data_IF_597847930353
#
_entry.id   IF_597847930353
#
_cell.length_a   1.000
_cell.length_b   1.000
_cell.length_c   1.000
_cell.angle_alpha   90.00
_cell.angle_beta   90.00
_cell.angle_gamma   90.00
#
_symmetry.space_group_name_H-M   'P 1'
#
loop_
_entity.id
_entity.type
_entity.pdbx_description
1 polymer ?
#
# COMPACT_ATOMS: atom_id res chain seq x y z
N UNK A 1 -6.83 19.06 -4.29
CA UNK A 1 -5.74 17.92 -3.74
C UNK A 1 -5.97 16.80 -5.04
N UNK A 2 -6.75 15.89 -5.17
CA UNK A 2 -6.48 14.97 -5.95
C UNK A 2 -6.44 16.09 -7.55
N UNK A 3 -6.92 17.23 -7.14
CA UNK A 3 -6.48 18.83 -8.57
C UNK A 3 -4.84 18.62 -8.51
N UNK A 4 -4.09 18.39 -7.76
CA UNK A 4 -2.81 18.71 -7.68
C UNK A 4 -1.73 17.56 -7.88
N UNK A 5 -2.23 16.34 -8.27
CA UNK A 5 -2.23 15.28 -8.57
C UNK A 5 -2.65 14.90 -10.12
N UNK A 6 -3.61 15.64 -10.62
CA UNK A 6 -4.07 16.15 -11.57
C UNK A 6 -3.65 17.22 -12.61
N UNK A 7 -2.41 17.57 -11.63
CA UNK A 7 -1.87 18.05 -12.69
C UNK A 7 -0.44 17.16 -14.01
N UNK A 8 -0.73 16.41 -13.76
CA UNK A 8 0.26 15.69 -14.66
C UNK A 8 -0.64 14.61 -15.26
N UNK A 9 -1.84 15.02 -15.90
CA UNK A 9 -2.69 14.22 -16.97
C UNK A 9 -3.40 13.31 -16.46
N UNK A 10 -3.83 13.10 -15.35
CA UNK A 10 -4.60 11.78 -14.56
C UNK A 10 -6.06 12.11 -15.07
N UNK A 11 -7.29 11.28 -15.75
CA UNK A 11 -8.58 11.34 -15.35
C UNK A 11 -8.95 10.81 -14.20
N UNK A 12 -9.90 11.67 -13.98
CA UNK A 12 -10.52 11.22 -12.49
C UNK A 12 -12.47 11.05 -12.60
N UNK A 13 -12.77 10.10 -12.30
CA UNK A 13 -14.00 9.40 -11.94
C UNK A 13 -14.48 9.29 -10.42
N UNK A 14 -15.81 9.11 -10.71
CA UNK A 14 -16.52 8.82 -9.31
C UNK A 14 -16.53 7.21 -9.16
N UNK A 15 -15.94 6.93 -7.59
CA UNK A 15 -16.07 5.01 -8.04
C UNK A 15 -17.68 4.53 -7.48
N UNK A 16 -18.13 3.82 -8.21
CA UNK A 16 -19.50 2.74 -7.92
C UNK A 16 -18.90 2.32 -6.21
N UNK A 17 -19.92 3.34 -5.28
CA UNK A 17 -19.88 2.58 -4.02
C UNK A 17 -19.99 1.28 -3.43
N UNK A 18 -20.39 0.37 -4.52
CA UNK A 18 -20.77 -0.92 -4.54
C UNK A 18 -20.38 -1.98 -4.08
N UNK A 19 -18.42 -1.36 -5.04
CA UNK A 19 -17.54 -2.06 -4.54
C UNK A 19 -16.95 -1.82 -3.22
N UNK A 20 -17.22 -0.91 -2.27
CA UNK A 20 -16.93 -0.96 -0.81
C UNK A 20 -17.41 -2.12 0.12
N UNK A 21 -16.44 -2.57 0.29
CA UNK A 21 -16.41 -3.67 1.76
C UNK A 21 -15.85 -3.25 3.02
N UNK A 22 -16.70 -3.21 4.45
CA UNK A 22 -16.32 -2.70 5.25
C UNK A 22 -14.79 -3.72 5.97
N UNK A 23 -14.06 -3.18 6.41
CA UNK A 23 -13.07 -3.36 7.03
C UNK A 23 -13.10 -4.34 7.64
N UNK A 24 -12.35 -5.57 8.39
CA UNK A 24 -12.40 -6.45 9.39
C UNK A 24 -11.27 -6.42 10.26
N UNK A 25 -11.34 -6.24 11.63
CA UNK A 25 -10.28 -5.73 12.77
C UNK A 25 -9.57 -6.89 12.27
N UNK A 26 -7.95 -6.89 12.62
CA UNK A 26 -7.03 -7.95 12.24
C UNK A 26 -7.20 -8.25 10.93
N UNK A 27 -7.22 -7.62 9.95
CA UNK A 27 -7.11 -7.61 8.76
C UNK A 27 -5.39 -7.10 8.31
N UNK A 28 -5.25 -7.76 7.70
CA UNK A 28 -4.21 -7.46 6.68
C UNK A 28 -4.08 -5.84 6.55
N UNK A 29 -3.38 -5.09 6.55
CA UNK A 29 -2.49 -4.17 6.23
C UNK A 29 -1.42 -4.91 4.66
N UNK A 30 -2.05 -4.37 3.61
CA UNK A 30 -1.24 -5.11 2.17
C UNK A 30 -1.40 -3.55 1.17
N UNK A 31 -0.52 -4.32 0.18
CA UNK A 31 0.00 -3.53 -0.97
C UNK A 31 -1.29 -3.18 -1.36
N UNK A 32 -1.54 -1.99 -2.33
CA UNK A 32 -2.84 -1.76 -3.49
C UNK A 32 -2.62 -2.24 -4.66
N UNK A 33 -1.49 -3.67 -4.75
CA UNK A 33 -1.41 -4.29 -5.71
C UNK A 33 -2.97 -4.75 -5.99
N UNK A 34 -3.26 -5.14 -7.63
CA UNK A 34 -4.89 -5.20 -8.24
C UNK A 34 -4.78 -6.78 -8.11
N UNK A 35 -3.32 -7.84 -7.95
CA UNK A 35 -3.88 -9.24 -8.07
C UNK A 35 -4.29 -9.91 -7.01
N UNK A 36 -4.82 -10.79 -7.49
CA UNK A 36 -5.45 -11.65 -6.34
C UNK A 36 -4.05 -12.18 -5.32
N UNK A 37 -4.71 -12.19 -4.10
CA UNK A 37 -4.00 -13.25 -2.94
C UNK A 37 -3.90 -14.60 -3.33
N UNK A 38 -2.98 -15.15 -3.05
CA UNK A 38 -3.56 -16.97 -3.00
C UNK A 38 -4.51 -17.47 -1.83
N UNK A 39 -5.25 -17.44 -2.16
CA UNK A 39 -6.76 -17.70 -1.05
C UNK A 39 -6.11 -18.87 -0.31
N UNK A 40 -5.28 -20.05 -0.81
CA UNK A 40 -5.22 -21.23 -0.23
C UNK A 40 -3.74 -20.78 1.14
N UNK A 41 -3.50 -19.64 0.88
CA UNK A 41 -2.14 -19.34 2.22
C UNK A 41 -2.61 -18.06 2.91
N UNK A 42 -4.05 -17.10 2.39
CA UNK A 42 -4.46 -16.10 3.47
C UNK A 42 -5.93 -16.10 3.40
N UNK A 43 -6.66 -16.89 4.68
CA UNK A 43 -8.33 -16.58 4.82
C UNK A 43 -8.79 -15.09 4.41
N UNK A 44 -9.39 -15.24 3.30
CA UNK A 44 -10.42 -14.02 3.02
C UNK A 44 -10.85 -12.96 4.01
N UNK A 45 -11.12 -13.56 5.52
CA UNK A 45 -11.00 -12.69 6.40
C UNK A 45 -10.05 -11.36 6.44
N UNK A 46 -9.09 -12.10 6.39
CA UNK A 46 -7.54 -11.15 6.27
C UNK A 46 -7.10 -9.97 4.98
N UNK A 47 -7.95 -10.28 3.74
CA UNK A 47 -7.95 -9.53 2.89
C UNK A 47 -8.58 -8.40 2.80
N UNK A 48 -9.43 -8.33 3.65
CA UNK A 48 -10.74 -6.90 4.34
C UNK A 48 -9.66 -6.52 5.74
N UNK A 49 -8.09 -6.11 4.89
CA UNK A 49 -7.75 -4.84 5.52
C UNK A 49 -7.49 -3.61 4.48
N UNK A 50 -6.98 -2.67 5.20
CA UNK A 50 -6.38 -1.78 4.64
C UNK A 50 -5.63 -1.67 3.57
N UNK A 51 -5.68 -0.78 2.48
CA UNK A 51 -4.84 -1.05 1.39
C UNK A 51 -3.40 0.13 1.58
N UNK A 52 -2.17 0.00 1.51
CA UNK A 52 -1.07 0.68 0.82
C UNK A 52 0.11 0.58 0.55
N UNK A 53 0.48 1.20 -0.60
CA UNK A 53 1.82 0.79 -1.35
C UNK A 53 2.82 0.07 -0.68
N UNK A 54 2.82 -0.69 -0.94
CA UNK A 54 3.86 -1.85 -0.01
C UNK A 54 3.46 -2.56 0.97
N UNK A 55 2.07 -1.97 1.57
CA UNK A 55 1.80 -2.46 2.67
C UNK A 55 2.79 -1.61 3.88
N UNK A 56 3.09 -2.67 4.53
CA UNK A 56 4.10 -2.48 6.26
C UNK A 56 5.26 -1.52 5.74
N UNK A 57 5.73 -1.83 4.05
CA UNK A 57 7.01 -0.87 3.51
C UNK A 57 6.78 0.55 3.40
N UNK A 58 5.43 0.99 3.03
CA UNK A 58 5.15 2.14 2.19
C UNK A 58 5.16 2.85 3.66
N UNK A 59 4.13 2.01 4.66
CA UNK A 59 4.37 2.97 6.04
C UNK A 59 5.42 3.19 6.94
N UNK A 60 6.38 2.72 6.73
CA UNK A 60 7.62 2.71 7.27
C UNK A 60 8.69 3.95 6.35
N UNK A 61 8.11 3.82 5.40
CA UNK A 61 8.57 5.11 4.27
C UNK A 61 7.86 6.17 4.16
N UNK A 62 6.84 6.09 4.40
CA UNK A 62 6.03 7.39 5.06
C UNK A 62 6.74 8.06 6.08
N UNK A 63 6.63 7.35 6.87
CA UNK A 63 7.14 7.90 8.30
C UNK A 63 8.45 8.12 8.26
N UNK A 64 9.43 7.36 7.89
CA UNK A 64 10.70 7.90 8.04
C UNK A 64 10.65 9.35 6.92
N UNK A 65 10.00 9.65 6.16
CA UNK A 65 9.92 10.99 4.87
C UNK A 65 9.59 11.83 6.10
N UNK A 66 8.19 11.82 7.45
CA UNK A 66 8.31 12.60 7.65
C UNK A 66 8.91 12.96 8.87
N UNK A 67 10.16 12.39 8.99
CA UNK A 67 10.73 12.24 10.37
C UNK A 67 12.40 13.11 8.88
N UNK A 68 12.20 13.74 7.66
CA UNK A 68 13.21 13.77 7.24
C UNK A 68 14.39 12.88 7.02
N UNK A 69 14.25 11.55 7.52
CA UNK A 69 15.16 9.72 7.33
C UNK A 69 15.13 10.17 5.66
N UNK A 70 16.54 9.96 5.36
CA UNK A 70 16.69 9.92 4.22
C UNK A 70 16.78 7.87 3.72
N UNK A 71 16.99 7.20 4.86
CA UNK A 71 16.85 5.81 4.65
C UNK A 71 16.29 5.18 5.75
N UNK A 72 15.58 3.82 5.46
CA UNK A 72 14.57 2.86 5.84
C UNK A 72 15.39 2.10 6.51
N UNK A 73 15.67 1.62 7.97
CA UNK A 73 16.67 0.56 8.46
C UNK A 73 15.32 -0.15 9.21
N UNK A 74 15.96 -1.64 9.59
CA UNK A 74 15.10 -2.27 10.02
C UNK A 74 14.36 -0.99 12.08
N UNK A 75 14.46 -0.47 12.16
CA UNK A 75 13.91 0.50 13.53
C UNK A 75 12.86 1.09 13.15
N UNK A 76 12.85 1.56 11.65
CA UNK A 76 11.54 2.29 10.82
C UNK A 76 10.49 1.06 10.10
N UNK A 77 10.89 -0.01 9.76
CA UNK A 77 9.77 -0.81 9.64
C UNK A 77 9.44 -1.91 10.93
N UNK A 78 9.93 -1.79 11.92
CA UNK A 78 9.43 -2.45 13.25
C UNK A 78 8.79 -1.12 13.54
N UNK A 79 8.64 -0.05 13.94
CA UNK A 79 7.59 1.43 14.35
C UNK A 79 6.87 1.04 13.20
N UNK A 80 6.86 1.02 12.07
CA UNK A 80 5.44 0.91 10.67
C UNK A 80 4.35 -0.77 11.33
N UNK A 81 4.86 -1.63 11.91
CA UNK A 81 4.62 -2.78 12.02
C UNK A 81 3.89 -2.33 13.30
N UNK A 82 4.32 -1.56 14.25
CA UNK A 82 4.37 -0.81 15.71
C UNK A 82 2.78 -0.21 15.41
N UNK A 83 2.44 0.37 14.77
CA UNK A 83 1.68 1.46 13.84
C UNK A 83 0.70 0.74 13.51
N UNK A 84 0.34 -0.05 12.67
CA UNK A 84 -0.66 -0.98 12.17
C UNK A 84 -0.56 -1.95 13.11
N UNK A 85 -0.48 -2.62 13.98
CA UNK A 85 -0.99 -3.33 14.81
C UNK A 85 -1.61 -2.23 15.75
N UNK A 86 -1.20 -1.30 16.59
CA UNK A 86 -2.17 -0.14 17.42
C UNK A 86 -3.21 0.64 17.21
N UNK A 87 -3.20 0.43 15.65
CA UNK A 87 -4.45 0.71 14.84
C UNK A 87 -5.43 -0.40 14.42
N UNK A 88 -5.01 -1.29 15.43
CA UNK A 88 -6.24 -2.51 15.33
C UNK A 88 -6.11 -3.77 13.75
N UNK A 89 -5.05 -3.42 13.24
CA UNK A 89 -4.98 -4.30 12.19
C UNK A 89 -3.59 -5.29 12.17
N UNK A 90 -3.18 -5.76 11.24
CA UNK A 90 -1.72 -7.02 11.22
C UNK A 90 -1.09 -6.17 9.95
N UNK A 91 0.11 -6.12 9.97
CA UNK A 91 1.03 -5.85 9.34
C UNK A 91 1.34 -6.91 8.02
N UNK A 92 1.12 -6.23 6.57
CA UNK A 92 1.83 -7.17 5.68
C UNK A 92 2.63 -6.55 4.66
N UNK A 93 3.14 -7.70 4.20
CA UNK A 93 4.02 -7.33 3.10
C UNK A 93 3.93 -8.32 1.92
N UNK A 94 4.12 -8.18 0.56
CA UNK A 94 4.01 -9.36 -0.31
C UNK A 94 5.47 -9.53 -0.98
N UNK A 95 5.50 -10.90 -1.63
CA UNK A 95 6.59 -10.90 -3.05
C UNK A 95 5.47 -11.73 -4.09
N UNK A 96 6.23 -11.68 -5.43
CA UNK A 96 5.68 -12.67 -6.09
C UNK A 96 7.37 -13.18 -7.00
N UNK A 97 7.74 -14.50 -6.76
CA UNK A 97 8.17 -15.11 -7.61
C UNK A 97 9.81 -14.46 -7.87
N UNK A 98 10.69 -14.82 -7.25
CA UNK A 98 11.75 -13.87 -7.39
C UNK A 98 11.50 -12.36 -6.71
N UNK A 99 11.06 -12.14 -7.65
CA UNK A 99 10.55 -10.25 -7.76
C UNK A 99 9.52 -9.30 -6.35
N UNK A 100 10.23 -8.76 -6.16
CA UNK A 100 9.68 -8.08 -4.91
C UNK A 100 8.92 -6.95 -4.87
N UNK A 101 7.61 -6.80 -4.11
CA UNK A 101 7.08 -5.68 -4.62
C UNK A 101 8.00 -4.41 -5.36
N UNK A 102 6.84 -3.91 -6.70
CA UNK A 102 7.12 -2.91 -7.10
C UNK A 102 7.42 -1.74 -6.37
N UNK A 103 6.79 -1.48 -5.37
CA UNK A 103 6.80 -0.54 -4.40
C UNK A 103 8.47 -0.22 -3.99
N UNK A 104 8.60 -1.59 -3.61
CA UNK A 104 9.74 -1.51 -2.78
C UNK A 104 11.20 -1.30 -3.73
N UNK A 105 10.96 -2.01 -4.84
CA UNK A 105 12.13 -2.03 -5.74
C UNK A 105 11.94 -0.80 -6.03
N UNK A 106 10.62 -0.10 -6.68
CA UNK A 106 11.39 1.55 -6.87
C UNK A 106 11.77 2.46 -5.82
N UNK A 107 11.06 2.37 -4.66
CA UNK A 107 12.00 2.66 -3.46
C UNK A 107 13.86 2.77 -2.82
N UNK A 108 14.01 1.37 -3.17
CA UNK A 108 15.00 0.65 -3.42
C UNK A 108 15.86 1.40 -3.98
N UNK A 109 15.90 1.41 -5.19
CA UNK A 109 16.57 1.57 -6.69
C UNK A 109 16.65 3.71 -6.31
N UNK A 110 15.71 4.34 -5.33
CA UNK A 110 15.71 5.71 -5.16
C UNK A 110 14.86 6.66 -6.73
N UNK A 111 14.24 5.75 -7.26
CA UNK A 111 13.02 6.10 -8.28
C UNK A 111 12.30 6.86 -7.79
N UNK A 112 11.99 7.44 -6.20
CA UNK A 112 11.41 8.30 -5.08
C UNK A 112 11.86 9.28 -5.10
N UNK A 113 11.93 10.55 -6.04
CA UNK A 113 12.50 11.29 -5.74
C UNK A 113 11.97 12.58 -4.41
N UNK A 114 13.33 12.70 -3.13
CA UNK A 114 13.02 13.11 -1.89
C UNK A 114 12.62 11.74 -1.39
N UNK A 115 11.92 10.87 -1.56
CA UNK A 115 12.02 9.76 -0.53
C UNK A 115 12.88 9.18 -0.35
N UNK A 116 12.88 8.13 0.86
CA UNK A 116 14.16 7.48 1.59
C UNK A 116 14.00 6.19 0.94
N UNK A 117 15.28 5.14 1.26
CA UNK A 117 15.67 4.30 0.59
C UNK A 117 15.79 3.53 1.34
N UNK A 118 15.17 1.87 1.15
CA UNK A 118 15.62 0.79 2.01
C UNK A 118 16.78 0.57 2.40
N UNK A 119 17.34 0.21 2.85
CA UNK A 119 18.89 -0.40 3.65
C UNK A 119 18.49 -2.38 4.27
N UNK A 120 17.17 -2.36 4.48
CA UNK A 120 17.08 -3.56 5.06
C UNK A 120 16.83 -4.33 3.67
N UNK A 121 16.84 -6.01 3.73
CA UNK A 121 16.36 -7.20 2.91
C UNK A 121 14.51 -7.05 3.18
N UNK A 122 14.34 -7.39 1.89
CA UNK A 122 12.59 -8.21 1.62
C UNK A 122 12.50 -9.41 2.83
N UNK A 123 13.88 -9.97 3.12
CA UNK A 123 13.76 -11.20 3.87
C UNK A 123 13.85 -10.63 4.98
N UNK A 124 14.25 -9.20 6.01
CA UNK A 124 14.27 -8.94 7.21
C UNK A 124 12.62 -8.20 7.29
N UNK A 125 12.28 -7.89 6.33
CA UNK A 125 11.35 -7.29 6.54
C UNK A 125 10.65 -8.03 6.70
N UNK A 126 10.11 -9.41 6.38
CA UNK A 126 9.16 -10.91 6.37
C UNK A 126 9.07 -11.02 7.22
N UNK A 127 10.49 -11.52 8.17
CA UNK A 127 10.61 -11.56 9.27
C UNK A 127 10.14 -10.99 10.73
N UNK A 128 10.42 -9.52 10.19
CA UNK A 128 10.10 -8.42 11.42
C UNK A 128 8.45 -8.82 11.24
N UNK A 129 7.58 -8.93 10.16
CA UNK A 129 6.34 -8.88 9.87
C UNK A 129 5.95 -10.25 10.64
N UNK A 130 6.58 -11.06 11.10
CA UNK A 130 6.36 -12.43 11.62
C UNK A 130 6.07 -12.16 12.89
N UNK A 131 7.28 -11.61 13.70
CA UNK A 131 6.72 -11.25 15.03
C UNK A 131 5.88 -10.16 15.71
N UNK A 132 5.27 -9.37 14.65
CA UNK A 132 3.99 -9.07 15.06
C UNK A 132 2.48 -9.41 14.75
N UNK A 133 2.99 -10.67 14.12
CA UNK A 133 1.72 -11.45 14.08
C UNK A 133 1.29 -11.18 12.69
N UNK A 134 2.05 -10.56 11.36
CA UNK A 134 1.34 -10.58 10.35
C UNK A 134 1.92 -11.23 9.39
N UNK A 135 1.69 -11.39 8.47
CA UNK A 135 2.49 -11.85 6.70
C UNK A 135 3.01 -11.44 6.18
N UNK A 136 3.27 -12.77 4.73
CA UNK A 136 4.01 -12.10 3.91
C UNK A 136 3.07 -12.99 3.04
N UNK A 137 2.19 -11.89 2.42
CA UNK A 137 1.44 -12.43 0.90
C UNK A 137 1.88 -12.98 -0.49
N UNK A 138 1.85 -14.22 -0.77
CA UNK A 138 2.02 -14.19 -2.25
C UNK A 138 0.65 -13.86 -3.26
N UNK A 139 1.47 -12.72 -4.38
CA UNK A 139 -0.18 -12.36 -5.41
C UNK A 139 0.34 -13.51 -6.03
N UNK A 140 -0.54 -14.25 -7.12
CA UNK A 140 -0.66 -14.65 -8.46
C UNK A 140 -1.07 -13.68 -9.77
N UNK A 141 -0.15 -14.60 -10.62
CA UNK A 141 -0.55 -13.71 -12.01
C UNK A 141 0.12 -12.41 -11.77
N UNK A 142 -0.06 -11.73 -13.37
CA UNK A 142 0.66 -10.55 -14.06
C UNK A 142 -0.44 -9.63 -13.40
N UNK A 143 0.39 -8.43 -13.36
CA UNK A 143 -0.71 -7.14 -13.26
C UNK A 143 -1.46 -6.90 -14.74
N UNK A 144 -2.39 -6.15 -14.40
CA UNK A 144 -3.62 -5.83 -15.10
C UNK A 144 -4.17 -4.93 -15.52
N UNK A 145 -3.66 -3.80 -14.15
CA UNK A 145 -4.79 -2.81 -13.44
C UNK A 145 -4.61 -1.75 -14.77
N UNK A 146 -5.97 -0.88 -14.23
CA UNK A 146 -6.39 -0.19 -15.95
C UNK A 146 -6.78 0.74 -15.17
N UNK A 147 -7.24 1.20 -13.67
CA UNK A 147 -7.52 2.06 -13.07
C UNK A 147 -6.96 2.26 -11.52
N UNK A 148 -6.65 3.54 -10.45
CA UNK A 148 -6.65 3.73 -9.50
C UNK A 148 -7.64 3.98 -8.52
N UNK A 149 -7.86 2.96 -7.53
CA UNK A 149 -9.32 3.54 -7.10
C UNK A 149 -8.78 4.16 -5.14
N UNK A 150 -9.09 5.32 -4.93
CA UNK A 150 -8.49 5.69 -4.02
C UNK A 150 -10.32 6.18 -3.22
N UNK A 151 -10.00 5.42 -1.85
CA UNK A 151 -11.06 5.34 -1.03
C UNK A 151 -10.85 6.58 0.48
N UNK A 152 -12.14 7.27 0.27
CA UNK A 152 -11.40 7.85 1.30
C UNK A 152 -12.78 7.42 2.75
N UNK A 153 -13.58 6.81 2.35
CA UNK A 153 -14.56 6.47 3.47
C UNK A 153 -13.49 5.54 4.18
N UNK A 154 -14.04 5.94 5.52
CA UNK A 154 -13.61 5.45 7.21
C UNK A 154 -13.72 3.59 7.43
N UNK A 155 -13.10 2.87 7.89
CA UNK A 155 -13.62 1.81 7.76
C UNK A 155 -13.81 0.80 6.56
N UNK A 156 -14.09 1.40 5.47
CA UNK A 156 -14.35 0.65 4.26
C UNK A 156 -12.94 0.24 3.23
N UNK A 157 -12.50 -0.86 2.50
CA UNK A 157 -11.82 -1.33 1.43
C UNK A 157 -12.33 -1.55 0.24
N UNK A 158 -11.78 -1.91 -0.58
CA UNK A 158 -11.82 -2.37 -2.18
C UNK A 158 -10.77 -3.91 -1.58
N UNK A 159 -11.70 -5.12 -2.37
CA UNK A 159 -10.60 -6.21 -2.59
C UNK A 159 -10.50 -6.39 -3.98
N UNK A 160 -8.84 -6.85 -4.04
CA UNK A 160 -7.98 -7.26 -5.20
C UNK A 160 -9.17 -7.80 -6.32
N UNK A 161 -9.08 -7.45 -7.37
CA UNK A 161 -9.65 -8.48 -8.47
C UNK A 161 -9.56 -8.13 -9.81
N UNK A 162 -7.99 -7.75 -9.91
CA UNK A 162 -6.98 -6.98 -11.10
C UNK A 162 -6.69 -6.17 -12.13
N UNK A 163 -8.32 -5.47 -11.58
CA UNK A 163 -8.40 -4.55 -12.77
C UNK A 163 -7.71 -2.81 -11.91
N UNK A 164 -7.73 -2.87 -10.73
CA UNK A 164 -7.24 -1.80 -9.99
C UNK A 164 -5.97 -2.06 -9.08
N UNK A 165 -5.20 -0.43 -8.87
CA UNK A 165 -4.70 -0.21 -8.00
C UNK A 165 -5.14 -0.01 -6.50
N UNK A 166 -5.71 -0.71 -5.78
CA UNK A 166 -6.46 -0.04 -4.50
C UNK A 166 -5.67 0.87 -3.32
N UNK A 167 -5.94 1.73 -2.61
CA UNK A 167 -5.69 2.81 -1.65
C UNK A 167 -6.72 3.28 -1.36
N UNK A 168 -6.34 2.89 0.31
CA UNK A 168 -7.39 3.26 1.16
C UNK A 168 -6.60 4.88 1.82
N UNK A 169 -6.89 5.36 1.43
CA UNK A 169 -6.63 7.03 1.63
C UNK A 169 -7.30 7.58 3.12
N UNK A 170 -8.36 7.44 3.80
CA UNK A 170 -8.47 7.21 4.89
C UNK A 170 -8.04 6.60 6.09
N UNK A 171 -6.91 5.84 6.14
CA UNK A 171 -6.04 5.09 6.73
C UNK A 171 -4.88 5.82 7.15
N UNK A 172 -4.72 6.93 5.98
CA UNK A 172 -3.31 7.59 6.40
C UNK A 172 -3.82 8.33 8.06
N UNK A 173 -4.79 8.96 8.19
CA UNK A 173 -5.05 9.98 9.00
C UNK A 173 -5.10 8.76 10.34
N UNK A 174 -5.24 7.76 10.08
CA UNK A 174 -5.34 6.71 11.42
C UNK A 174 -3.81 6.41 12.21
N UNK A 175 -3.01 6.60 10.81
CA UNK A 175 -1.39 6.07 11.30
C UNK A 175 -1.06 7.55 11.00
N UNK A 176 -1.46 8.29 11.30
CA UNK A 176 -0.44 9.78 11.60
C UNK A 176 0.37 10.35 10.11
N UNK A 177 0.09 10.22 9.07
CA UNK A 177 0.67 10.31 7.83
C UNK A 177 -0.12 11.01 7.24
N UNK A 178 0.26 11.91 6.52
CA UNK A 178 0.10 13.15 5.55
C UNK A 178 -0.42 12.90 4.19
N UNK A 179 -1.85 12.81 3.96
CA UNK A 179 -2.83 12.26 2.81
C UNK A 179 -2.22 12.82 1.41
N UNK A 180 -1.44 14.29 1.41
CA UNK A 180 -0.66 14.81 0.04
C UNK A 180 0.37 13.85 0.34
N UNK A 181 1.37 13.51 0.78
CA UNK A 181 2.51 12.85 1.07
C UNK A 181 2.42 11.08 0.56
N UNK A 182 0.98 11.12 0.89
CA UNK A 182 0.67 9.28 0.78
C UNK A 182 0.02 9.33 -0.71
N UNK A 183 -0.64 10.12 -0.99
CA UNK A 183 -0.98 10.21 -2.56
C UNK A 183 -0.24 10.65 -3.51
N UNK A 184 1.33 11.52 -3.12
CA UNK A 184 2.21 11.87 -3.81
C UNK A 184 2.91 10.43 -4.81
N UNK A 185 2.96 9.81 -3.56
CA UNK A 185 4.09 8.27 -3.28
C UNK A 185 2.94 7.62 -4.30
N UNK A 186 1.58 7.50 -4.06
CA UNK A 186 0.67 6.19 -4.48
C UNK A 186 0.67 6.95 -6.13
N UNK A 187 1.24 7.89 -6.72
CA UNK A 187 0.96 8.53 -7.70
C UNK A 187 2.26 7.80 -8.62
N UNK A 188 3.10 8.05 -7.74
CA UNK A 188 4.63 8.06 -8.28
C UNK A 188 4.60 6.38 -8.65
N UNK A 189 4.43 5.67 -7.79
CA UNK A 189 4.42 4.44 -7.74
C UNK A 189 3.47 3.59 -8.76
N UNK A 190 2.46 4.25 -8.64
CA UNK A 190 1.66 3.36 -10.52
C UNK A 190 1.80 4.19 -12.03
N UNK A 191 2.72 5.12 -11.64
CA UNK A 191 3.23 5.97 -12.86
C UNK A 191 4.54 4.99 -13.03
N UNK A 192 5.27 5.02 -12.14
CA UNK A 192 6.75 4.25 -12.11
C UNK A 192 6.77 2.81 -12.71
N UNK A 193 5.37 2.09 -12.28
CA UNK A 193 5.16 0.44 -12.49
C UNK A 193 4.33 0.57 -13.92
N UNK A 194 3.25 1.44 -14.05
CA UNK A 194 2.71 1.53 -14.98
C UNK A 194 2.20 2.49 -16.15
N UNK A 195 1.67 2.38 -16.98
CA UNK A 195 0.93 3.44 -17.67
C UNK A 195 -1.14 4.01 -16.86
N UNK A 196 -0.99 3.80 -16.54
CA UNK A 196 -2.50 3.50 -15.51
C UNK A 196 -2.44 5.56 -15.37
N UNK A 197 -3.75 6.06 -15.81
CA UNK A 197 -3.81 7.44 -15.68
C UNK A 197 -5.06 7.75 -15.12
N UNK A 198 -6.05 6.87 -15.08
CA UNK A 198 -7.53 7.08 -14.49
C UNK A 198 -7.33 6.57 -12.78
N UNK A 199 -8.20 7.43 -12.45
CA UNK A 199 -8.41 7.55 -10.75
C UNK A 199 -9.86 7.29 -10.62
N UNK A 200 -10.21 7.00 -10.51
CA UNK A 200 -11.70 6.11 -9.39
C UNK A 200 -11.70 6.62 -8.03
N UNK A 201 -12.31 7.46 -7.49
CA UNK A 201 -12.33 8.31 -5.87
C UNK A 201 -13.73 7.73 -5.61
N UNK A 202 -13.92 7.28 -4.15
CA UNK A 202 -14.60 7.13 -3.29
C UNK A 202 -14.73 7.91 -2.16
N UNK A 203 -15.93 7.94 -1.08
CA UNK A 203 -15.97 9.00 -0.12
C UNK A 203 -17.29 9.72 0.19
#
# INVERSE_FOLDING_TARGET
>A
MLERMLGSGWEVKEGDPSLLVRVVRGGLVHCVDGRKVDQFLVPQKIVRGPKIQGGAEGVALLLAKAQGVSEVDESWFRKACQVIKNSGFVPGVHDFDHLHCGHFNLASQGKFEGMPRFTITAGDMSRIVGEFGGSQVHLAGQHEEYVMRVNWDPNMTLIPNKEAFNLDAWYANVIGINQETLLDNAAKTVMGLSSVRTVEVFG
#
